data_IF_772854988926
#
_entry.id   IF_772854988926
#
_cell.length_a   1.000
_cell.length_b   1.000
_cell.length_c   1.000
_cell.angle_alpha   90.00
_cell.angle_beta   90.00
_cell.angle_gamma   90.00
#
_symmetry.space_group_name_H-M   'P 1'
#
loop_
_entity.id
_entity.type
_entity.pdbx_description
1 polymer ?
#
# COMPACT_ATOMS: atom_id res chain seq x y z
N UNK A 1 46.29 -7.62 38.25
CA UNK A 1 46.24 -8.60 36.93
C UNK A 1 44.89 -9.12 36.80
N UNK A 2 44.31 -9.92 37.86
CA UNK A 2 42.90 -10.21 37.60
C UNK A 2 41.68 -9.13 37.79
N UNK A 3 41.89 -7.64 38.33
CA UNK A 3 41.13 -6.95 38.43
C UNK A 3 40.88 -6.00 36.38
N UNK A 4 42.18 -6.24 36.21
CA UNK A 4 41.87 -5.34 34.84
C UNK A 4 41.20 -6.73 33.74
N UNK A 5 41.48 -7.95 33.70
CA UNK A 5 40.60 -8.98 33.34
C UNK A 5 39.44 -8.56 33.38
N UNK A 6 38.76 -8.92 34.49
CA UNK A 6 37.27 -8.32 35.27
C UNK A 6 36.72 -6.75 34.19
N UNK A 7 37.65 -5.97 34.21
CA UNK A 7 37.57 -4.53 33.72
C UNK A 7 37.24 -4.88 32.13
N UNK A 8 38.22 -5.31 31.61
CA UNK A 8 37.95 -5.66 30.12
C UNK A 8 36.60 -6.75 29.55
N UNK A 9 36.30 -7.62 30.47
CA UNK A 9 35.61 -8.69 30.40
C UNK A 9 34.05 -7.76 30.84
N UNK A 10 33.80 -6.93 31.66
CA UNK A 10 32.83 -6.23 31.42
C UNK A 10 32.46 -4.62 30.54
N UNK A 11 33.80 -4.36 30.21
CA UNK A 11 33.85 -3.58 28.67
C UNK A 11 32.80 -4.09 27.61
N UNK A 12 33.51 -5.62 27.42
CA UNK A 12 33.23 -6.26 26.08
C UNK A 12 31.84 -6.76 26.61
N UNK A 13 31.11 -7.05 27.56
CA UNK A 13 29.71 -7.41 27.92
C UNK A 13 29.07 -6.21 27.50
N UNK A 14 29.26 -4.93 28.30
CA UNK A 14 28.67 -3.88 27.55
C UNK A 14 28.42 -3.29 26.29
N UNK A 15 29.60 -3.65 25.25
CA UNK A 15 29.68 -3.57 24.00
C UNK A 15 28.50 -4.30 23.50
N UNK A 16 29.03 -5.94 23.49
CA UNK A 16 28.13 -7.15 23.00
C UNK A 16 26.33 -6.61 23.51
N UNK A 17 25.92 -5.77 24.66
CA UNK A 17 24.66 -5.24 25.02
C UNK A 17 24.26 -4.41 23.88
N UNK A 18 25.35 -3.48 24.01
CA UNK A 18 24.83 -2.37 22.87
C UNK A 18 24.83 -2.98 21.19
N UNK A 19 25.77 -3.88 20.44
CA UNK A 19 25.22 -4.38 19.63
C UNK A 19 24.36 -5.38 19.42
N UNK A 20 23.51 -5.86 20.76
CA UNK A 20 22.33 -6.65 20.38
C UNK A 20 20.75 -5.20 20.49
N UNK A 21 21.24 -4.69 21.24
CA UNK A 21 19.71 -3.33 20.78
C UNK A 21 19.96 -2.97 19.80
N UNK A 22 21.27 -2.57 18.78
CA UNK A 22 20.80 -2.22 17.42
C UNK A 22 20.42 -3.32 16.74
N UNK A 23 20.77 -4.56 17.11
CA UNK A 23 20.31 -5.82 15.57
C UNK A 23 19.19 -5.48 15.46
N UNK A 24 18.58 -5.50 16.71
CA UNK A 24 16.90 -5.30 17.22
C UNK A 24 16.23 -3.97 16.32
N UNK A 25 17.00 -3.26 16.83
CA UNK A 25 16.37 -1.96 15.97
C UNK A 25 16.50 -1.91 14.42
N UNK A 26 17.20 -2.99 13.77
CA UNK A 26 17.75 -3.16 12.12
C UNK A 26 16.58 -4.18 12.16
N UNK A 27 16.01 -5.07 13.11
CA UNK A 27 15.40 -5.83 12.68
C UNK A 27 13.97 -5.39 12.59
N UNK A 28 13.42 -4.73 13.39
CA UNK A 28 12.38 -4.07 13.53
C UNK A 28 11.84 -3.22 12.73
N UNK A 29 13.13 -1.96 12.10
CA UNK A 29 12.98 -1.33 10.98
C UNK A 29 12.69 -2.09 9.78
N UNK A 30 13.27 -3.57 9.56
CA UNK A 30 13.33 -3.90 8.19
C UNK A 30 12.00 -4.69 7.91
N UNK A 31 10.92 -5.23 9.25
CA UNK A 31 9.77 -5.50 9.25
C UNK A 31 9.02 -4.73 8.89
N UNK A 32 8.74 -3.33 9.40
CA UNK A 32 8.10 -2.74 8.81
C UNK A 32 8.74 -2.04 7.38
N UNK A 33 9.41 -2.15 7.18
CA UNK A 33 10.17 -1.81 5.67
C UNK A 33 9.19 -2.42 4.54
N UNK A 34 9.36 -3.68 5.30
CA UNK A 34 8.22 -5.04 4.17
C UNK A 34 6.93 -5.03 4.04
N UNK A 35 6.15 -4.98 5.53
CA UNK A 35 5.26 -4.67 5.69
C UNK A 35 4.36 -3.31 4.72
N UNK A 36 4.71 -1.97 4.65
CA UNK A 36 5.15 -1.03 4.10
C UNK A 36 4.92 -1.41 2.43
N UNK A 37 5.80 -2.37 2.01
CA UNK A 37 5.62 -2.53 0.85
C UNK A 37 4.36 -3.57 0.36
N UNK A 38 3.81 -3.19 -1.23
CA UNK A 38 3.22 -4.19 -1.49
C UNK A 38 3.69 -4.93 -2.36
N UNK A 39 3.54 -6.25 -2.44
CA UNK A 39 4.37 -7.08 -3.63
C UNK A 39 3.56 -7.65 -4.69
N UNK A 40 3.49 -7.95 -5.91
CA UNK A 40 2.28 -8.45 -6.78
C UNK A 40 1.18 -9.21 -6.33
N UNK A 41 1.33 -10.19 -5.80
CA UNK A 41 0.78 -11.45 -4.76
C UNK A 41 -0.25 -10.28 -3.93
N UNK A 42 0.40 -9.78 -3.58
CA UNK A 42 -1.11 -8.84 -2.09
C UNK A 42 -1.68 -7.56 -3.27
N UNK A 43 -1.22 -7.41 -4.22
CA UNK A 43 -2.11 -6.49 -5.08
C UNK A 43 -2.97 -7.32 -5.86
N UNK A 44 -3.17 -8.06 -6.08
CA UNK A 44 -3.68 -8.98 -6.73
C UNK A 44 -4.72 -9.58 -5.76
N UNK A 45 -4.74 -9.66 -4.90
CA UNK A 45 -5.74 -9.89 -3.95
C UNK A 45 -6.48 -8.27 -3.65
N UNK A 46 -5.82 -7.46 -3.18
CA UNK A 46 -6.32 -6.22 -3.21
C UNK A 46 -7.26 -5.98 -3.88
N UNK A 47 -6.97 -6.40 -5.60
CA UNK A 47 -8.06 -5.94 -6.40
C UNK A 47 -9.01 -7.07 -6.27
N UNK A 48 -8.87 -8.14 -6.27
CA UNK A 48 -10.10 -9.33 -5.75
C UNK A 48 -10.83 -8.80 -4.81
N UNK A 49 -10.28 -8.71 -3.56
CA UNK A 49 -11.17 -8.09 -2.56
C UNK A 49 -12.01 -7.01 -2.91
N UNK A 50 -11.32 -5.86 -3.93
CA UNK A 50 -12.58 -4.69 -4.55
C UNK A 50 -13.31 -5.31 -5.31
N UNK A 51 -12.74 -5.86 -6.34
CA UNK A 51 -14.19 -6.89 -6.87
C UNK A 51 -15.11 -7.37 -6.67
N UNK A 52 -14.67 -8.10 -5.14
CA UNK A 52 -15.65 -9.22 -4.07
C UNK A 52 -16.27 -8.21 -2.98
N UNK A 53 -16.08 -6.82 -2.74
CA UNK A 53 -16.86 -6.35 -1.85
C UNK A 53 -16.97 -4.64 -2.04
N UNK A 54 -16.32 -4.30 -2.95
CA UNK A 54 -16.44 -3.31 -3.72
C UNK A 54 -15.21 -2.15 -3.06
N UNK A 55 -15.81 -0.66 -3.52
CA UNK A 55 -14.23 0.43 -2.92
C UNK A 55 -14.75 0.59 -1.51
N UNK A 56 -15.89 1.06 -0.95
CA UNK A 56 -16.07 0.97 0.67
C UNK A 56 -15.59 0.36 1.62
N UNK A 57 -15.82 -1.01 1.14
CA UNK A 57 -15.90 -2.47 2.26
C UNK A 57 -13.82 -2.67 2.30
N UNK A 58 -13.35 -1.51 2.87
CA UNK A 58 -11.84 -1.98 3.20
C UNK A 58 -11.14 -2.75 4.18
N UNK A 59 -12.72 -3.30 5.18
CA UNK A 59 -11.75 -3.90 6.88
C UNK A 59 -12.37 -5.50 5.84
N UNK A 60 -13.24 -5.82 5.04
CA UNK A 60 -13.40 -6.86 3.87
C UNK A 60 -12.16 -7.40 3.30
N UNK A 61 -11.88 -6.12 2.40
CA UNK A 61 -10.57 -6.60 1.68
C UNK A 61 -9.40 -6.71 2.67
N UNK A 62 -9.12 -5.96 3.64
CA UNK A 62 -8.28 -6.68 4.43
C UNK A 62 -7.91 -7.54 4.76
N UNK A 63 -9.40 -8.41 5.82
CA UNK A 63 -9.69 -9.56 5.80
C UNK A 63 -9.16 -10.88 4.57
N UNK A 64 -9.63 -10.40 3.27
CA UNK A 64 -9.32 -11.11 2.57
C UNK A 64 -8.02 -11.57 1.93
N UNK A 65 -7.11 -9.92 2.25
CA UNK A 65 -5.47 -10.13 1.90
C UNK A 65 -4.72 -10.72 2.93
N UNK A 66 -5.39 -10.41 4.11
CA UNK A 66 -4.77 -11.28 5.32
C UNK A 66 -2.95 -10.63 6.10
N UNK A 67 -2.16 -10.33 5.12
CA UNK A 67 -0.76 -10.00 5.33
C UNK A 67 -1.07 -8.34 5.53
N UNK A 68 -1.92 -7.61 5.55
CA UNK A 68 -1.86 -6.27 5.33
C UNK A 68 -3.60 -5.69 6.25
N UNK A 69 -2.93 -5.24 7.06
CA UNK A 69 -4.02 -4.40 8.25
C UNK A 69 -5.20 -3.61 7.23
N UNK A 70 -5.62 -3.25 8.17
CA UNK A 70 -7.37 -2.09 7.70
C UNK A 70 -6.78 -1.13 7.49
N UNK A 71 -5.45 -0.14 8.34
CA UNK A 71 -5.11 0.96 7.99
C UNK A 71 -4.08 1.24 6.79
N UNK A 72 -3.45 0.55 6.50
CA UNK A 72 -2.21 -0.25 5.67
C UNK A 72 -3.87 -0.11 3.92
N UNK A 73 -4.82 -1.18 3.85
CA UNK A 73 -5.39 -1.11 3.11
C UNK A 73 -6.17 0.34 2.80
N UNK A 74 -6.36 0.78 3.75
CA UNK A 74 -7.07 2.22 3.57
C UNK A 74 -6.19 3.16 2.63
N UNK A 75 -4.82 2.99 3.26
CA UNK A 75 -3.70 4.12 3.09
C UNK A 75 -3.77 3.74 1.24
N UNK A 76 -3.37 2.59 0.75
CA UNK A 76 -3.36 1.94 -0.31
C UNK A 76 -4.68 1.86 -1.77
N UNK A 77 -5.70 1.66 -0.67
CA UNK A 77 -6.83 2.22 -1.67
C UNK A 77 -7.28 3.65 -1.88
N UNK A 78 -7.09 4.91 -1.03
CA UNK A 78 -6.57 6.10 -0.98
C UNK A 78 -5.81 6.45 -2.40
N UNK A 79 -4.27 6.30 -1.98
CA UNK A 79 -3.53 6.08 -3.32
C UNK A 79 -3.59 5.49 -4.02
N UNK A 80 -4.08 4.46 -4.65
CA UNK A 80 -4.85 3.54 -6.11
C UNK A 80 -5.85 4.59 -6.31
N UNK A 81 -6.66 4.91 -5.90
CA UNK A 81 -7.93 5.66 -6.53
C UNK A 81 -7.77 7.06 -6.71
N UNK A 82 -6.91 7.64 -5.99
CA UNK A 82 -6.35 8.89 -6.49
C UNK A 82 -5.26 9.07 -7.90
N UNK A 83 -4.60 7.93 -7.65
CA UNK A 83 -4.30 7.72 -9.04
C UNK A 83 -4.65 7.24 -9.98
N UNK A 84 -5.77 7.20 -10.30
CA UNK A 84 -6.81 6.57 -10.87
C UNK A 84 -7.63 7.90 -11.90
N UNK A 85 -7.93 8.34 -10.58
CA UNK A 85 -8.91 9.68 -10.69
C UNK A 85 -8.09 10.91 -11.23
N UNK A 86 -6.41 11.16 -10.94
CA UNK A 86 -5.57 11.80 -11.39
C UNK A 86 -5.35 11.80 -12.95
N UNK A 87 -5.49 10.54 -13.13
CA UNK A 87 -5.06 9.83 -14.83
C UNK A 87 -6.02 9.71 -15.30
N UNK A 88 -7.52 9.64 -15.16
CA UNK A 88 -8.60 10.26 -15.79
C UNK A 88 -9.26 11.80 -16.24
N UNK A 89 -8.46 12.02 -14.85
CA UNK A 89 -8.76 13.99 -15.36
C UNK A 89 -7.79 14.63 -15.83
N UNK A 90 -6.43 13.70 -16.20
CA UNK A 90 -5.72 14.17 -17.31
C UNK A 90 -6.32 13.69 -18.51
N UNK A 91 -6.65 12.80 -19.03
CA UNK A 91 -6.96 11.89 -20.11
C UNK A 91 -8.30 12.76 -20.36
N UNK A 92 -9.39 12.89 -19.70
CA UNK A 92 -10.52 13.97 -20.28
C UNK A 92 -10.06 15.29 -20.84
N UNK A 93 -9.11 16.20 -20.89
CA UNK A 93 -9.01 17.47 -21.09
C UNK A 93 -8.38 17.18 -22.87
N UNK A 94 -7.98 16.59 -22.71
CA UNK A 94 -7.45 15.48 -24.74
C UNK A 94 -8.72 14.84 -25.12
N UNK A 95 -9.49 15.02 -25.93
CA UNK A 95 -10.72 14.51 -26.27
C UNK A 95 -10.49 13.21 -26.88
N UNK A 96 -9.45 12.58 -26.72
CA UNK A 96 -9.29 11.29 -27.41
C UNK A 96 -8.65 10.31 -26.55
N UNK A 97 -9.22 9.71 -25.37
CA UNK A 97 -8.65 8.46 -24.36
C UNK A 97 -9.53 8.44 -23.63
N UNK A 98 -10.69 8.66 -23.82
CA UNK A 98 -11.58 7.76 -22.54
C UNK A 98 -11.98 6.63 -23.01
N UNK A 99 -11.46 6.01 -23.97
CA UNK A 99 -11.83 4.15 -24.59
C UNK A 99 -10.41 4.05 -23.82
N UNK A 100 -9.15 4.49 -23.66
CA UNK A 100 -7.68 4.04 -23.15
C UNK A 100 -8.13 3.77 -21.40
N UNK A 101 -9.00 4.99 -21.00
CA UNK A 101 -9.35 4.44 -19.33
C UNK A 101 -10.03 3.74 -19.20
N UNK A 102 -11.15 2.71 -19.64
CA UNK A 102 -11.27 1.85 -20.06
C UNK A 102 -10.45 0.29 -20.14
N UNK A 103 -9.66 0.46 -21.39
CA UNK A 103 -8.45 -0.39 -21.28
C UNK A 103 -7.58 -0.37 -20.23
N UNK A 104 -6.89 0.86 -19.58
CA UNK A 104 -6.29 0.87 -18.39
C UNK A 104 -6.73 -0.03 -17.10
N UNK A 105 -8.02 0.40 -16.97
CA UNK A 105 -9.13 -0.40 -15.43
C UNK A 105 -9.05 -1.77 -15.93
N UNK A 106 -9.31 -2.09 -17.02
CA UNK A 106 -9.62 -3.55 -17.68
C UNK A 106 -8.23 -3.77 -16.98
N UNK A 107 -7.16 -3.88 -17.45
CA UNK A 107 -5.98 -4.16 -17.40
C UNK A 107 -5.17 -4.32 -16.09
N UNK A 108 -6.05 -3.52 -15.34
CA UNK A 108 -5.85 -3.40 -13.77
C UNK A 108 -6.56 -4.51 -13.07
N UNK A 109 -7.54 -5.09 -13.55
CA UNK A 109 -8.17 -6.68 -13.55
C UNK A 109 -9.76 -6.49 -12.54
N UNK A 110 -9.60 -4.98 -12.55
CA UNK A 110 -11.12 -4.77 -11.79
C UNK A 110 -12.26 -5.03 -12.65
N UNK A 111 -13.52 -5.19 -12.43
CA UNK A 111 -14.82 -5.89 -12.84
C UNK A 111 -15.65 -4.69 -13.62
N UNK A 112 -15.90 -4.70 -14.32
CA UNK A 112 -16.90 -4.04 -15.25
C UNK A 112 -17.55 -2.68 -14.56
N UNK A 113 -18.16 -3.80 -13.24
CA UNK A 113 -19.37 -2.51 -12.79
C UNK A 113 -18.49 -1.87 -11.84
N UNK A 114 -17.27 -2.13 -11.24
CA UNK A 114 -16.41 -1.16 -10.68
C UNK A 114 -15.99 -0.21 -11.58
N UNK A 115 -15.61 -0.35 -12.71
CA UNK A 115 -14.86 0.73 -14.03
C UNK A 115 -16.25 1.65 -14.12
N UNK A 116 -17.25 0.97 -14.37
CA UNK A 116 -18.20 2.17 -14.96
C UNK A 116 -18.33 3.09 -13.68
N UNK A 117 -18.56 2.57 -12.52
CA UNK A 117 -18.99 3.41 -11.58
C UNK A 117 -17.70 4.76 -10.97
N UNK A 118 -16.51 4.03 -11.46
CA UNK A 118 -15.44 4.97 -11.04
C UNK A 118 -15.59 6.05 -12.24
N UNK A 119 -15.71 5.76 -13.45
CA UNK A 119 -15.71 6.65 -14.49
C UNK A 119 -16.79 7.68 -14.13
N UNK A 120 -18.05 7.29 -14.09
CA UNK A 120 -19.12 8.14 -13.45
C UNK A 120 -18.63 8.79 -12.18
N UNK A 121 -18.29 8.43 -11.46
CA UNK A 121 -17.47 9.37 -9.78
C UNK A 121 -16.74 10.21 -10.57
N UNK A 122 -15.60 9.89 -10.79
CA UNK A 122 -14.74 10.57 -11.32
C UNK A 122 -15.34 12.09 -12.62
N UNK A 123 -16.44 11.58 -13.34
CA UNK A 123 -16.64 12.40 -14.34
C UNK A 123 -17.54 13.47 -13.76
N UNK A 124 -18.56 13.17 -12.97
CA UNK A 124 -19.26 14.26 -11.82
C UNK A 124 -18.45 15.04 -10.96
N UNK A 125 -17.68 14.42 -10.23
CA UNK A 125 -16.43 15.55 -9.85
C UNK A 125 -15.57 16.41 -10.81
N UNK A 126 -15.16 16.61 -11.81
CA UNK A 126 -14.78 17.34 -12.65
C UNK A 126 -15.83 18.35 -13.13
N UNK A 127 -17.28 18.38 -12.71
CA UNK A 127 -18.19 19.11 -13.39
C UNK A 127 -18.43 19.99 -12.55
N UNK A 128 -18.12 19.87 -11.28
CA UNK A 128 -18.38 20.52 -10.09
C UNK A 128 -17.25 21.75 -9.62
N UNK A 129 -17.02 22.50 -10.62
CA UNK A 129 -15.13 22.64 -10.61
C UNK A 129 -15.29 23.96 -11.61
N UNK A 130 -16.50 24.09 -12.58
CA UNK A 130 -16.78 24.95 -13.36
C UNK A 130 -17.60 25.94 -12.96
#
# INVERSE_FOLDING_TARGET
MQSYIAQELQQLIAKQESLLKNLNIIEQKLQFSENKQWNQREHRQFIQGINLYGKTKQKEVAQYIQTKNNKQVSSHSQKFFGKLQMWFSINIKTNYMIPYAEYHFKQLGLNEQIVNTLILEFSCKNNELQ
#
